data_IF_460601401147
#
_entry.id   IF_460601401147
#
_cell.length_a   1.000
_cell.length_b   1.000
_cell.length_c   1.000
_cell.angle_alpha   90.00
_cell.angle_beta   90.00
_cell.angle_gamma   90.00
#
_symmetry.space_group_name_H-M   'P 1'
#
loop_
_entity.id
_entity.type
_entity.pdbx_description
1 polymer ?
#
# COMPACT_ATOMS: atom_id res chain seq x y z
N UNK A 1 -9.47 -10.57 -18.85
CA UNK A 1 -9.64 -10.16 -17.11
C UNK A 1 -8.76 -8.27 -17.16
N UNK A 2 -9.39 -7.44 -16.20
CA UNK A 2 -8.88 -6.70 -16.44
C UNK A 2 -8.26 -6.34 -14.78
N UNK A 3 -6.88 -6.65 -15.36
CA UNK A 3 -5.98 -6.05 -13.66
C UNK A 3 -5.21 -5.05 -14.07
N UNK A 4 -5.57 -4.38 -12.36
CA UNK A 4 -4.77 -3.09 -12.40
C UNK A 4 -3.18 -3.09 -11.84
N UNK A 5 -2.81 -4.57 -11.63
CA UNK A 5 -0.93 -5.05 -11.41
C UNK A 5 -1.30 -6.11 -11.87
N UNK A 6 -0.12 -6.38 -12.29
CA UNK A 6 0.38 -8.00 -13.08
C UNK A 6 1.89 -7.86 -12.84
N UNK A 7 2.45 -9.27 -12.10
CA UNK A 7 3.60 -9.83 -11.66
C UNK A 7 3.64 -10.70 -13.10
N UNK A 8 5.18 -11.08 -13.91
CA UNK A 8 5.32 -11.75 -14.38
C UNK A 8 6.94 -12.35 -14.22
N UNK A 9 6.98 -13.43 -13.79
CA UNK A 9 8.41 -14.04 -13.86
C UNK A 9 9.16 -13.38 -13.09
N UNK A 10 9.04 -12.43 -11.87
CA UNK A 10 9.69 -11.79 -10.93
C UNK A 10 10.57 -12.54 -10.27
N UNK A 11 11.62 -12.16 -10.19
CA UNK A 11 12.85 -12.89 -9.54
C UNK A 11 13.82 -12.13 -8.93
N UNK A 12 14.36 -11.90 -7.80
CA UNK A 12 15.17 -11.20 -6.86
C UNK A 12 15.74 -11.88 -5.93
N UNK A 13 17.37 -11.27 -6.50
CA UNK A 13 17.91 -11.53 -5.54
C UNK A 13 18.84 -10.55 -4.82
N UNK A 14 19.31 -11.14 -3.26
CA UNK A 14 20.65 -10.12 -2.62
C UNK A 14 21.30 -10.73 -2.89
N UNK A 15 22.86 -9.73 -3.16
CA UNK A 15 23.89 -10.30 -3.14
C UNK A 15 24.85 -9.90 -1.96
N UNK A 16 24.63 -9.47 -0.65
CA UNK A 16 25.31 -9.04 0.28
C UNK A 16 24.43 -9.14 1.32
N UNK A 17 24.80 -10.13 2.72
CA UNK A 17 26.74 -10.29 2.49
C UNK A 17 26.50 -11.52 2.20
N UNK A 18 25.38 -12.63 1.62
CA UNK A 18 25.50 -13.69 1.04
C UNK A 18 24.31 -14.20 -0.17
N UNK A 19 24.89 -14.74 -1.28
CA UNK A 19 23.98 -14.62 -2.04
C UNK A 19 22.68 -15.41 -1.43
N UNK A 20 21.32 -14.68 -2.11
CA UNK A 20 19.88 -15.30 -1.27
C UNK A 20 18.73 -15.11 -2.54
N UNK A 21 18.59 -16.05 -3.27
CA UNK A 21 17.38 -16.04 -4.38
C UNK A 21 16.18 -15.59 -3.30
N UNK A 22 15.81 -14.19 -2.95
CA UNK A 22 14.11 -14.43 -2.09
C UNK A 22 12.99 -14.14 -2.76
N UNK A 23 13.10 -13.96 -4.54
CA UNK A 23 11.88 -14.27 -5.08
C UNK A 23 12.11 -15.18 -6.20
N UNK A 24 11.64 -16.07 -6.39
CA UNK A 24 12.06 -17.53 -7.37
C UNK A 24 10.40 -17.13 -8.79
N UNK A 25 10.60 -16.74 -9.79
CA UNK A 25 9.78 -16.82 -10.89
C UNK A 25 8.20 -16.41 -10.34
N UNK A 26 7.93 -15.69 -9.48
CA UNK A 26 6.35 -15.00 -9.12
C UNK A 26 5.56 -14.65 -10.08
N UNK A 27 4.73 -14.90 -10.31
CA UNK A 27 3.81 -14.57 -11.62
C UNK A 27 2.40 -14.49 -10.49
N UNK A 28 1.47 -13.18 -11.34
CA UNK A 28 0.16 -13.40 -10.08
C UNK A 28 -0.48 -11.78 -11.24
N UNK A 29 -1.79 -11.70 -10.86
CA UNK A 29 -2.19 -10.59 -11.04
C UNK A 29 -3.40 -10.35 -9.76
N UNK A 30 -3.56 -8.90 -9.42
CA UNK A 30 -4.67 -8.13 -8.78
C UNK A 30 -5.65 -7.41 -9.97
N UNK A 31 -6.82 -8.18 -9.55
CA UNK A 31 -8.14 -7.38 -10.82
C UNK A 31 -8.30 -5.72 -10.41
N UNK A 32 -9.09 -5.46 -10.93
CA UNK A 32 -9.67 -3.88 -10.96
C UNK A 32 -10.73 -4.53 -9.35
N UNK A 33 -10.49 -3.74 -8.51
CA UNK A 33 -12.17 -3.43 -7.17
C UNK A 33 -11.82 -5.17 -6.75
N UNK A 34 -10.43 -5.75 -6.57
CA UNK A 34 -9.98 -7.13 -6.19
C UNK A 34 -9.45 -6.56 -4.31
N UNK A 35 -10.21 -7.24 -3.47
CA UNK A 35 -8.76 -7.16 -2.24
C UNK A 35 -8.46 -8.59 -2.09
N UNK A 36 -6.93 -8.66 -2.44
CA UNK A 36 -6.35 -9.23 -2.25
C UNK A 36 -5.51 -9.57 -0.91
N UNK A 37 -4.61 -10.66 -0.51
CA UNK A 37 -4.14 -10.51 0.50
C UNK A 37 -2.88 -11.67 0.49
N UNK A 38 -1.72 -11.31 0.79
CA UNK A 38 -0.27 -12.08 0.44
C UNK A 38 -0.56 -12.50 2.03
N UNK A 39 -0.14 -13.80 1.77
CA UNK A 39 0.29 -14.36 3.35
C UNK A 39 1.37 -15.60 3.44
N UNK A 40 2.04 -15.50 4.16
CA UNK A 40 3.29 -16.61 4.51
C UNK A 40 4.10 -16.35 5.53
N UNK A 41 4.91 -17.49 6.31
CA UNK A 41 5.94 -17.50 7.29
C UNK A 41 6.86 -16.18 6.84
N UNK A 42 7.05 -15.64 8.21
CA UNK A 42 8.42 -14.93 8.17
C UNK A 42 9.59 -15.42 7.25
N UNK A 43 10.14 -14.44 6.66
CA UNK A 43 10.85 -14.97 5.53
C UNK A 43 11.10 -15.23 4.46
N UNK A 44 9.65 -15.61 3.90
CA UNK A 44 8.87 -16.09 2.54
C UNK A 44 9.44 -14.84 1.69
N UNK A 45 9.75 -13.77 1.91
CA UNK A 45 9.72 -12.61 0.50
C UNK A 45 8.57 -11.82 0.62
N UNK A 46 7.56 -11.85 1.21
CA UNK A 46 6.23 -10.81 0.75
C UNK A 46 6.54 -9.36 1.15
N UNK A 47 7.17 -9.13 2.39
CA UNK A 47 7.50 -7.30 1.99
C UNK A 47 8.41 -7.17 1.31
N UNK A 48 9.17 -8.20 0.00
CA UNK A 48 10.65 -7.54 -0.89
C UNK A 48 9.50 -7.64 -1.85
N UNK A 49 8.48 -8.26 -2.25
CA UNK A 49 7.46 -8.46 -3.18
C UNK A 49 6.75 -7.09 -3.18
N UNK A 50 6.03 -6.86 -2.06
CA UNK A 50 5.40 -6.03 -2.01
C UNK A 50 6.27 -4.28 -2.59
N UNK A 51 7.52 -4.27 -1.89
CA UNK A 51 8.24 -3.47 -2.44
C UNK A 51 8.73 -2.84 -4.15
N UNK A 52 8.67 -4.45 -4.50
CA UNK A 52 8.92 -4.26 -5.64
C UNK A 52 7.53 -4.11 -6.52
N UNK A 53 6.21 -4.13 -6.30
CA UNK A 53 5.07 -4.25 -6.42
C UNK A 53 4.96 -2.83 -6.71
N UNK A 54 5.16 -2.07 -5.35
CA UNK A 54 5.26 -0.57 -5.39
C UNK A 54 6.54 0.15 -5.73
N UNK A 55 6.78 -0.17 -7.17
CA UNK A 55 7.97 0.15 -7.21
C UNK A 55 8.81 1.20 -6.41
N UNK A 56 8.79 0.63 -5.32
CA UNK A 56 9.87 1.39 -4.13
C UNK A 56 11.16 0.42 -4.54
N UNK A 57 11.20 -1.14 -4.68
CA UNK A 57 12.79 -1.70 -5.03
C UNK A 57 12.94 -2.12 -6.64
N UNK A 58 13.43 -1.61 -7.05
CA UNK A 58 13.84 -1.72 -8.99
C UNK A 58 14.83 -2.69 -9.18
N UNK A 59 15.71 -3.38 -8.21
CA UNK A 59 16.23 -4.31 -8.54
C UNK A 59 16.28 -5.67 -9.04
N UNK A 60 15.00 -6.07 -9.53
CA UNK A 60 14.64 -7.65 -10.11
C UNK A 60 14.25 -7.67 -11.65
N UNK A 61 14.55 -8.94 -11.81
CA UNK A 61 13.95 -9.40 -13.23
C UNK A 61 13.07 -9.83 -13.31
N UNK A 62 11.87 -10.24 -14.49
CA UNK A 62 10.64 -10.36 -15.14
C UNK A 62 10.06 -8.74 -15.38
N UNK A 63 8.81 -9.16 -15.33
CA UNK A 63 7.90 -7.76 -15.99
C UNK A 63 6.89 -7.42 -14.91
N UNK A 64 6.95 -6.27 -14.68
CA UNK A 64 5.27 -5.57 -13.65
C UNK A 64 5.03 -4.92 -14.68
N UNK A 65 3.75 -4.44 -14.83
CA UNK A 65 2.52 -3.51 -15.40
C UNK A 65 1.38 -3.27 -14.27
N UNK A 66 1.28 -1.90 -13.96
CA UNK A 66 0.13 -1.13 -13.84
C UNK A 66 -0.75 -0.58 -14.45
N UNK A 67 -1.86 -1.05 -14.41
CA UNK A 67 -2.89 -0.28 -15.30
C UNK A 67 -2.89 -0.88 -17.27
N UNK A 68 -2.41 -2.07 -17.31
CA UNK A 68 -2.36 -2.34 -18.20
C UNK A 68 -0.73 -1.49 -18.93
N UNK A 69 0.10 -0.93 -18.41
CA UNK A 69 1.30 -0.11 -18.54
C UNK A 69 2.63 -0.94 -17.85
N UNK A 70 3.75 -1.16 -18.94
CA UNK A 70 4.65 -1.68 -18.39
C UNK A 70 5.66 -0.82 -17.65
N UNK A 71 6.15 -1.35 -16.38
CA UNK A 71 6.77 -0.68 -15.18
C UNK A 71 8.52 -0.70 -15.26
N UNK A 72 8.50 -2.21 -15.87
CA UNK A 72 9.85 -2.79 -15.81
C UNK A 72 10.44 -1.76 -16.59
N UNK A 73 11.94 -1.11 -16.29
CA UNK A 73 12.70 -0.93 -16.90
C UNK A 73 12.91 1.04 -16.82
N UNK A 74 11.42 1.31 -16.29
CA UNK A 74 11.26 2.95 -16.47
C UNK A 74 12.38 3.61 -15.30
N UNK A 75 12.39 5.00 -15.54
CA UNK A 75 13.53 5.80 -14.92
C UNK A 75 13.05 5.81 -13.36
N UNK A 76 14.13 6.32 -12.46
CA UNK A 76 13.35 6.78 -11.19
C UNK A 76 12.48 7.50 -11.11
N UNK A 77 12.54 8.61 -11.98
CA UNK A 77 11.68 9.87 -11.79
C UNK A 77 10.32 9.23 -12.17
N UNK A 78 10.03 8.49 -13.09
CA UNK A 78 8.83 7.94 -13.69
C UNK A 78 8.06 7.12 -13.02
N UNK A 79 8.95 6.66 -12.25
CA UNK A 79 8.37 5.44 -11.09
C UNK A 79 8.06 5.96 -10.07
N UNK A 80 9.25 7.23 -9.55
CA UNK A 80 8.48 7.92 -8.50
C UNK A 80 7.13 8.86 -8.78
N UNK A 81 6.98 9.24 -10.18
CA UNK A 81 5.32 9.57 -10.21
C UNK A 81 4.87 8.86 -10.61
N UNK A 82 4.62 7.76 -11.05
CA UNK A 82 3.77 6.47 -10.82
C UNK A 82 3.06 6.06 -9.34
N UNK A 83 4.21 5.85 -9.12
CA UNK A 83 4.24 5.51 -7.60
C UNK A 83 3.24 6.41 -6.55
N UNK A 84 3.29 7.85 -6.70
CA UNK A 84 3.12 8.73 -6.28
C UNK A 84 1.35 8.96 -6.46
N UNK A 85 1.20 8.28 -7.93
CA UNK A 85 -0.16 8.80 -8.51
C UNK A 85 -1.27 8.00 -8.27
N UNK A 86 -0.22 6.66 -8.70
CA UNK A 86 -1.43 5.69 -8.72
C UNK A 86 -1.24 4.82 -7.90
N UNK A 87 -0.44 4.52 -6.77
CA UNK A 87 0.03 3.85 -5.75
C UNK A 87 -0.18 4.21 -4.43
N UNK A 88 -1.17 3.86 -3.82
CA UNK A 88 -1.26 4.34 -2.07
C UNK A 88 -0.72 3.28 -1.81
N UNK A 89 0.10 3.47 -0.66
CA UNK A 89 0.66 2.54 0.65
C UNK A 89 0.93 3.02 1.61
N UNK A 90 0.48 2.13 2.56
CA UNK A 90 0.40 1.93 4.16
C UNK A 90 1.33 1.39 4.69
N UNK A 91 2.20 1.34 5.72
CA UNK A 91 3.18 1.31 6.25
C UNK A 91 2.53 0.10 7.58
N UNK A 92 3.59 -0.66 8.02
CA UNK A 92 3.21 -1.59 9.30
C UNK A 92 3.86 -0.09 10.35
N UNK A 93 4.65 0.40 10.36
CA UNK A 93 5.33 1.86 11.00
C UNK A 93 4.15 2.89 10.32
N UNK A 94 3.97 3.95 10.92
CA UNK A 94 3.13 5.00 10.11
C UNK A 94 4.08 5.72 9.17
N UNK A 95 5.66 5.89 9.83
CA UNK A 95 5.81 7.44 9.68
C UNK A 95 5.50 8.41 8.96
N UNK A 96 4.74 8.92 9.81
CA UNK A 96 4.20 10.16 9.73
C UNK A 96 5.50 11.08 10.61
N UNK A 97 5.56 12.39 9.79
CA UNK A 97 6.14 13.35 10.20
C UNK A 97 5.79 14.28 11.31
N UNK A 98 6.38 14.07 12.61
CA UNK A 98 5.87 13.90 14.17
C UNK A 98 5.99 15.89 13.80
N UNK A 99 6.18 16.19 13.87
CA UNK A 99 6.23 17.85 13.91
C UNK A 99 5.31 18.70 13.00
N UNK A 100 4.76 17.95 12.10
CA UNK A 100 3.59 18.46 11.08
C UNK A 100 2.28 18.16 12.03
N UNK A 101 1.60 18.90 11.31
CA UNK A 101 -0.27 18.74 11.83
C UNK A 101 -0.48 17.45 11.14
N UNK A 102 -1.73 16.92 11.13
CA UNK A 102 -2.24 15.63 10.71
C UNK A 102 -2.69 16.19 8.88
N UNK A 103 -3.20 17.26 8.91
CA UNK A 103 -4.18 18.01 7.56
C UNK A 103 -2.12 18.08 6.86
N UNK A 104 -1.28 18.65 7.36
CA UNK A 104 0.00 18.61 6.39
C UNK A 104 0.23 16.97 6.07
N UNK A 105 0.56 15.94 7.13
CA UNK A 105 0.86 15.15 6.59
C UNK A 105 0.36 14.31 5.27
N UNK A 106 -0.79 14.53 5.71
CA UNK A 106 -2.02 13.80 4.67
C UNK A 106 -1.87 14.69 3.34
N UNK A 107 -1.31 15.94 3.32
CA UNK A 107 -1.09 17.00 1.84
C UNK A 107 0.01 16.43 0.93
N UNK A 108 1.25 15.87 1.89
CA UNK A 108 2.48 15.94 1.35
C UNK A 108 2.91 14.83 -0.35
N UNK A 109 1.71 13.98 -0.39
CA UNK A 109 1.87 13.27 -1.92
C UNK A 109 1.03 14.17 -3.07
N UNK A 110 0.54 14.99 -2.08
CA UNK A 110 -0.06 15.61 -3.29
C UNK A 110 0.84 17.14 -3.75
N UNK A 111 1.05 17.48 -2.51
CA UNK A 111 2.16 18.92 -3.05
C UNK A 111 3.17 18.49 -3.83
N UNK A 112 3.52 17.10 -3.67
CA UNK A 112 4.73 16.49 -4.32
C UNK A 112 4.63 15.95 -5.45
N UNK A 113 3.28 15.98 -6.30
CA UNK A 113 2.60 15.38 -7.61
C UNK A 113 2.73 16.70 -8.56
N UNK A 114 2.27 17.54 -7.99
CA UNK A 114 1.70 19.35 -8.22
C UNK A 114 0.84 18.73 -9.15
N UNK A 115 -0.26 18.66 -9.43
CA UNK A 115 -1.01 18.60 -10.09
C UNK A 115 -2.49 19.70 -10.07
N UNK A 116 -2.46 19.73 -8.77
CA UNK A 116 -3.90 20.55 -7.86
C UNK A 116 -3.25 21.41 -7.15
N UNK A 117 -4.13 22.85 -7.46
CA UNK A 117 -3.42 24.23 -6.50
C UNK A 117 -3.50 23.80 -4.96
N UNK A 118 -3.02 24.54 -4.08
CA UNK A 118 -3.28 24.35 -2.69
C UNK A 118 -3.90 24.53 -2.17
N UNK A 119 -5.34 25.12 -2.42
CA UNK A 119 -6.67 24.89 -2.27
C UNK A 119 -7.26 24.21 -2.27
N UNK A 120 -7.05 23.07 -3.49
CA UNK A 120 -7.89 21.99 -3.89
C UNK A 120 -6.96 20.79 -2.83
N UNK A 121 -5.46 20.89 -2.66
CA UNK A 121 -5.28 19.59 -1.84
C UNK A 121 -5.45 19.73 -0.34
N UNK A 122 -5.58 21.36 0.20
CA UNK A 122 -6.68 21.21 0.99
C UNK A 122 -7.76 20.72 1.43
N UNK A 123 -9.06 20.85 0.85
CA UNK A 123 -9.87 20.52 0.34
C UNK A 123 -10.06 19.04 0.48
N UNK A 124 -9.18 18.43 -0.76
CA UNK A 124 -9.11 16.62 -0.96
C UNK A 124 -8.72 16.60 0.55
N UNK A 125 -7.59 17.11 1.20
CA UNK A 125 -7.27 16.70 2.46
C UNK A 125 -7.97 16.36 3.62
N UNK A 126 -8.93 17.51 3.96
CA UNK A 126 -10.19 17.46 4.27
C UNK A 126 -11.10 16.45 4.39
N UNK A 127 -11.17 16.25 2.74
CA UNK A 127 -12.32 14.86 2.65
C UNK A 127 -11.69 13.53 3.19
N UNK A 128 -10.59 13.43 3.03
CA UNK A 128 -9.93 11.93 3.02
C UNK A 128 -9.97 12.12 4.58
N UNK A 129 -9.55 12.98 5.26
CA UNK A 129 -9.75 12.94 6.69
C UNK A 129 -11.26 12.66 7.48
N UNK A 130 -12.30 13.36 7.36
CA UNK A 130 -13.68 13.14 7.85
C UNK A 130 -14.51 12.00 7.28
N UNK A 131 -13.93 11.30 6.24
CA UNK A 131 -14.23 10.61 5.73
C UNK A 131 -13.85 8.72 6.34
N UNK A 132 -12.56 9.40 7.29
CA UNK A 132 -11.87 8.34 8.06
C UNK A 132 -12.02 8.35 9.82
N UNK A 133 -13.26 9.35 9.78
CA UNK A 133 -13.62 10.17 11.24
C UNK A 133 -12.50 10.73 11.69
N UNK A 134 -11.55 11.53 11.24
CA UNK A 134 -10.84 12.03 12.24
C UNK A 134 -10.16 13.31 11.87
N UNK A 135 -11.59 14.07 10.85
CA UNK A 135 -11.35 15.71 10.80
C UNK A 135 -10.92 16.74 11.52
N UNK A 136 -11.67 16.47 12.74
CA UNK A 136 -11.51 17.22 14.34
C UNK A 136 -9.75 17.10 14.80
N UNK A 137 -8.87 15.81 14.06
CA UNK A 137 -7.81 16.11 14.18
C UNK A 137 -6.80 17.02 13.05
N UNK A 138 -6.85 17.40 12.44
CA UNK A 138 -6.61 18.04 11.02
C UNK A 138 -5.28 18.84 11.54
N UNK A 139 -5.74 20.03 12.51
CA UNK A 139 -4.46 20.88 13.01
C UNK A 139 -3.67 20.33 14.28
N UNK A 140 -3.97 19.34 14.86
CA UNK A 140 -3.25 18.32 15.44
C UNK A 140 -2.20 18.25 14.94
N UNK A 141 -0.82 18.32 15.85
CA UNK A 141 0.20 17.92 15.51
C UNK A 141 0.70 16.05 15.37
N UNK A 142 0.97 15.30 14.24
CA UNK A 142 1.12 13.89 14.62
C UNK A 142 1.47 12.85 15.80
N UNK A 143 2.51 13.88 16.00
CA UNK A 143 3.17 13.33 17.52
C UNK A 143 2.15 13.32 19.14
N UNK A 144 0.52 14.23 18.58
CA UNK A 144 -0.18 14.14 20.11
C UNK A 144 -1.10 13.29 19.97
N UNK A 145 -1.57 12.66 18.87
CA UNK A 145 -2.10 11.78 18.52
C UNK A 145 -1.95 9.87 18.77
N UNK A 146 -3.12 9.20 19.14
CA UNK A 146 -2.76 8.10 19.18
C UNK A 146 -2.76 6.88 18.10
N UNK A 147 -1.99 5.94 18.01
CA UNK A 147 -1.90 4.85 17.49
C UNK A 147 -2.85 4.63 16.27
N UNK A 148 -4.13 4.49 16.65
CA UNK A 148 -5.46 4.18 16.10
C UNK A 148 -5.63 5.39 14.82
N UNK A 149 -5.30 6.77 15.43
CA UNK A 149 -5.30 7.54 14.91
C UNK A 149 -4.47 7.69 13.72
N UNK A 150 -2.77 7.76 14.41
CA UNK A 150 -2.07 7.28 12.92
C UNK A 150 -1.89 6.68 12.17
N UNK A 151 -2.59 5.53 12.40
CA UNK A 151 -3.03 4.64 11.12
C UNK A 151 -4.02 5.16 10.36
N UNK A 152 -5.32 5.65 10.87
CA UNK A 152 -5.98 6.76 9.98
C UNK A 152 -5.64 7.89 9.04
N UNK A 153 -4.71 8.55 9.77
CA UNK A 153 -3.91 8.93 9.23
C UNK A 153 -2.91 8.71 7.76
N UNK A 154 -2.34 7.39 8.25
CA UNK A 154 -1.52 7.39 6.93
C UNK A 154 -2.28 6.63 6.38
N UNK A 155 -3.58 5.97 6.44
CA UNK A 155 -4.64 6.02 5.21
C UNK A 155 -5.11 7.26 4.67
N UNK A 156 -5.45 8.04 4.90
CA UNK A 156 -5.79 9.20 4.37
C UNK A 156 -4.84 9.92 3.49
N UNK A 157 -3.36 9.98 4.14
CA UNK A 157 -2.12 10.35 3.03
C UNK A 157 -1.89 9.49 1.81
N UNK A 158 -1.95 7.75 2.08
CA UNK A 158 -2.04 7.21 1.28
C UNK A 158 -3.43 7.26 0.42
N UNK A 159 -4.64 8.25 0.26
CA UNK A 159 -5.80 8.30 -0.54
C UNK A 159 -5.17 9.43 -1.53
N UNK A 160 -4.95 10.37 -0.65
CA UNK A 160 -4.67 12.02 -1.40
C UNK A 160 -4.87 11.60 -2.67
N UNK A 161 -4.08 10.94 -3.53
CA UNK A 161 -3.86 11.35 -4.60
C UNK A 161 -4.89 10.47 -5.77
N UNK A 162 -5.95 9.89 -4.98
CA UNK A 162 -7.23 8.87 -5.75
C UNK A 162 -6.32 7.68 -5.97
N UNK A 163 -5.32 6.98 -5.63
CA UNK A 163 -5.12 6.12 -6.58
C UNK A 163 -5.62 4.76 -7.13
N UNK A 164 -5.18 4.02 -7.65
CA UNK A 164 -5.66 2.84 -8.70
C UNK A 164 -5.74 1.37 -7.77
N UNK A 165 -4.88 1.71 -6.82
CA UNK A 165 -4.16 0.77 -6.08
C UNK A 165 -4.15 0.91 -4.71
N UNK A 166 -4.12 0.03 -3.44
CA UNK A 166 -3.88 0.70 -2.46
C UNK A 166 -2.95 -0.87 -1.65
N UNK A 167 -2.16 -0.32 -1.26
CA UNK A 167 -0.95 -1.35 -0.47
C UNK A 167 -0.78 -1.33 0.80
N UNK A 168 -1.06 -2.35 1.70
CA UNK A 168 -0.64 -2.45 2.90
C UNK A 168 0.65 -3.59 3.26
N UNK A 169 1.60 -2.61 3.56
CA UNK A 169 2.70 -3.85 4.38
C UNK A 169 2.12 -4.08 6.32
N UNK A 170 1.97 -5.53 6.26
CA UNK A 170 1.60 -5.22 7.59
C UNK A 170 0.97 -4.10 8.82
N UNK A 171 -0.48 -3.34 8.06
CA UNK A 171 -0.82 -2.41 8.44
C UNK A 171 -1.67 -2.69 9.39
N UNK A 172 -2.00 -3.76 10.15
CA UNK A 172 -2.75 -3.87 11.27
C UNK A 172 -1.67 -4.56 12.54
N UNK A 173 -0.19 -4.55 12.07
CA UNK A 173 0.56 -5.38 12.69
C UNK A 173 1.07 -4.84 14.24
N UNK A 174 0.58 -3.37 14.64
CA UNK A 174 1.41 -2.87 15.50
C UNK A 174 -0.13 -2.14 16.01
N UNK A 175 -1.04 -2.83 15.91
CA UNK A 175 -2.33 -2.67 16.76
C UNK A 175 -3.00 -3.20 17.54
N UNK A 176 -4.10 -2.64 18.60
CA UNK A 176 -4.63 -3.92 19.27
C UNK A 176 -6.26 -4.34 18.24
N UNK A 177 -6.61 -4.86 19.25
CA UNK A 177 -7.85 -5.94 17.97
C UNK A 177 -8.84 -4.84 17.06
N UNK A 178 -9.17 -3.80 18.60
CA UNK A 178 -10.42 -2.96 18.03
C UNK A 178 -9.98 -1.94 17.08
N UNK A 179 -8.58 -1.27 16.79
CA UNK A 179 -8.18 -0.72 15.81
C UNK A 179 -7.92 -1.52 14.90
N UNK A 180 -7.61 -2.62 14.74
CA UNK A 180 -6.98 -3.38 13.71
C UNK A 180 -8.53 -4.02 13.01
N UNK A 181 -9.60 -4.32 13.83
CA UNK A 181 -11.10 -4.57 13.05
C UNK A 181 -11.73 -3.07 12.21
N UNK A 182 -11.44 -1.39 13.18
CA UNK A 182 -11.50 -0.56 12.39
C UNK A 182 -10.19 -0.76 10.72
N UNK A 183 -9.63 -0.76 10.80
CA UNK A 183 -8.88 -1.24 9.85
C UNK A 183 -9.07 -1.98 9.03
N UNK A 184 -9.59 -2.62 8.77
CA UNK A 184 -10.18 -3.62 8.11
C UNK A 184 -11.17 -3.22 7.64
N UNK A 185 -12.58 -2.81 8.30
CA UNK A 185 -13.58 -2.35 8.19
C UNK A 185 -13.17 -0.84 7.07
N UNK A 186 -12.28 -0.16 7.36
CA UNK A 186 -11.96 1.08 6.32
C UNK A 186 -11.58 0.67 5.09
N UNK A 187 -10.48 -0.32 4.89
CA UNK A 187 -10.73 -1.03 3.42
C UNK A 187 -11.67 -1.55 3.10
N UNK A 188 -12.58 -2.68 3.47
CA UNK A 188 -13.67 -3.06 2.97
C UNK A 188 -14.50 -2.25 1.90
N UNK A 189 -15.00 -1.04 3.48
CA UNK A 189 -15.43 0.21 2.58
C UNK A 189 -15.36 0.93 1.72
N UNK A 190 -13.68 1.21 1.16
CA UNK A 190 -12.86 1.38 0.04
C UNK A 190 -13.37 0.73 -0.89
N UNK A 191 -13.25 -1.12 -0.75
CA UNK A 191 -13.24 -1.52 -1.51
C UNK A 191 -14.36 -1.37 -2.36
N UNK A 192 -15.72 -1.33 -1.69
CA UNK A 192 -17.18 -1.82 -1.88
C UNK A 192 -17.72 -0.64 -2.22
N UNK A 193 -17.43 0.53 -1.84
CA UNK A 193 -17.99 2.20 -2.15
C UNK A 193 -17.13 2.89 -3.21
N UNK A 194 -15.72 2.68 -3.51
CA UNK A 194 -14.86 3.63 -4.28
C UNK A 194 -14.78 2.40 -5.73
N UNK A 195 -14.50 0.96 -5.55
CA UNK A 195 -14.25 -0.04 -6.37
C UNK A 195 -12.91 0.34 -6.14
N UNK A 196 -11.86 0.47 -5.49
CA UNK A 196 -10.78 0.44 -4.72
C UNK A 196 -10.09 -0.75 -4.63
N UNK A 197 -8.95 -0.63 -5.41
CA UNK A 197 -8.15 -2.38 -5.19
C UNK A 197 -7.42 -2.31 -3.93
N UNK A 198 -7.22 -3.30 -4.14
CA UNK A 198 -6.06 -3.25 -2.47
C UNK A 198 -5.31 -5.00 -2.42
N UNK A 199 -4.26 -4.59 -1.96
CA UNK A 199 -3.09 -5.52 -1.80
C UNK A 199 -2.41 -5.59 -0.23
N UNK A 200 -3.12 -6.50 0.64
CA UNK A 200 -1.99 -6.34 1.98
C UNK A 200 -1.52 -7.83 2.27
N UNK A 201 -0.08 -7.44 2.68
CA UNK A 201 0.83 -8.60 3.47
C UNK A 201 0.06 -8.74 4.43
N UNK A 202 0.32 -9.92 4.69
CA UNK A 202 -0.53 -9.88 7.10
C UNK A 202 -0.14 -11.39 6.48
N UNK A 203 0.13 -11.49 8.03
CA UNK A 203 0.02 -13.02 8.79
C UNK A 203 -0.74 -13.17 9.66
N UNK A 204 -1.86 -12.71 9.79
CA UNK A 204 -3.28 -12.57 10.32
C UNK A 204 -3.93 -12.95 9.42
N UNK A 205 -4.38 -14.38 9.96
CA UNK A 205 -5.71 -14.94 9.05
C UNK A 205 -6.79 -14.45 9.36
N UNK A 206 -7.21 -14.09 10.28
CA UNK A 206 -8.57 -13.98 10.03
C UNK A 206 -8.79 -12.31 9.44
N UNK A 207 -7.82 -11.28 9.35
CA UNK A 207 -7.85 -10.65 8.62
C UNK A 207 -7.98 -11.36 6.90
N UNK A 208 -6.74 -12.25 6.72
CA UNK A 208 -6.84 -12.64 5.69
C UNK A 208 -7.71 -13.53 5.32
N UNK A 209 -8.53 -14.33 5.77
CA UNK A 209 -9.91 -14.98 5.10
C UNK A 209 -11.39 -14.08 5.10
N UNK A 210 -11.14 -12.65 5.49
CA UNK A 210 -12.17 -11.84 4.94
C UNK A 210 -11.60 -10.90 3.43
N UNK A 211 -10.80 -11.08 3.43
CA UNK A 211 -10.21 -10.85 1.76
C UNK A 211 -11.02 -11.82 0.49
N UNK A 212 -11.27 -10.88 -0.54
CA UNK A 212 -11.84 -12.08 -1.58
C UNK A 212 -10.96 -13.22 -2.42
N UNK A 213 -9.25 -12.92 -2.44
CA UNK A 213 -8.62 -13.86 -1.93
C UNK A 213 -7.64 -13.76 -1.57
N UNK A 214 -6.53 -14.90 -1.06
CA UNK A 214 -5.21 -15.28 -0.19
C UNK A 214 -4.28 -16.14 -1.11
N UNK A 215 -3.62 -14.77 -1.31
CA UNK A 215 -1.97 -15.25 -2.01
C UNK A 215 -1.11 -16.00 -1.02
N UNK A 216 -1.01 -17.43 -0.92
CA UNK A 216 -0.35 -17.98 -0.31
C UNK A 216 1.17 -18.40 -1.16
N UNK A 217 2.21 -17.60 0.05
CA UNK A 217 3.68 -17.08 -0.41
C UNK A 217 4.42 -18.02 0.34
N UNK A 218 5.60 -19.78 0.38
CA UNK A 218 6.50 -19.90 0.44
C UNK A 218 7.86 -19.94 -0.12
N UNK A 219 9.21 -19.97 0.60
CA UNK A 219 10.60 -19.81 0.26
C UNK A 219 10.69 -18.98 -0.91
N UNK A 220 10.09 -18.01 -1.01
CA UNK A 220 10.15 -16.91 -2.51
C UNK A 220 9.18 -17.25 -3.21
N UNK A 221 8.18 -18.49 -3.48
CA UNK A 221 7.13 -18.92 -4.53
C UNK A 221 6.27 -18.69 -3.82
N UNK A 222 5.00 -18.43 -5.10
CA UNK A 222 3.36 -18.47 -4.80
C UNK A 222 3.61 -19.96 -4.95
N UNK A 223 2.31 -20.89 -3.65
CA UNK A 223 2.08 -22.20 -3.70
C UNK A 223 0.57 -22.56 -4.01
N UNK A 224 -0.43 -21.24 -4.16
CA UNK A 224 -1.76 -21.08 -3.95
C UNK A 224 -2.18 -19.53 -3.97
N UNK A 225 -3.17 -19.30 -4.68
CA UNK A 225 -4.20 -17.82 -5.08
C UNK A 225 -5.29 -18.68 -5.70
#
# INVERSE_FOLDING_TARGET
MNLVLEAKNIDKHFHKPKDFHVLKNVSFGVKVGEFASIMGKSGSGKSTLLYILSTMDTDYTGELYLNNELITGKTHQELSRIRNKNIGFVFQFHYLLSEFSVLENVMLPAKKLGEKTNTEIIHDAHQKLEMLHIGHLADQRASRISGGEKQRVAIARALINDPTILMGDEPTGNLDSHNSENVFNIFKRLKEEQGLSLLVVTHDEDFAKRTDRIIQMEDGIIVSH
#
